data_IF_177087412544
#
_entry.id   IF_177087412544
#
_cell.length_a   1.000
_cell.length_b   1.000
_cell.length_c   1.000
_cell.angle_alpha   90.00
_cell.angle_beta   90.00
_cell.angle_gamma   90.00
#
_symmetry.space_group_name_H-M   'P 1'
#
loop_
_entity.id
_entity.type
_entity.pdbx_description
1 polymer ?
#
# COMPACT_ATOMS: atom_id res chain seq x y z
N UNK A 1 6.82 2.96 25.52
CA UNK A 1 7.33 2.92 25.57
C UNK A 1 7.07 2.49 25.38
N UNK A 2 7.08 2.75 25.59
CA UNK A 2 7.10 2.73 25.27
C UNK A 2 7.18 2.06 24.69
N UNK A 3 6.90 2.23 24.45
CA UNK A 3 6.86 2.54 23.96
C UNK A 3 7.10 2.33 24.17
N UNK A 4 6.54 2.89 23.68
CA UNK A 4 7.30 2.37 24.46
C UNK A 4 7.92 2.71 24.48
N UNK A 5 8.29 3.56 24.55
CA UNK A 5 9.21 3.88 25.32
C UNK A 5 9.50 4.84 24.69
N UNK A 6 9.95 5.27 25.57
CA UNK A 6 10.31 5.85 25.95
C UNK A 6 10.85 6.68 25.99
N UNK A 7 11.75 7.33 26.06
CA UNK A 7 11.55 7.84 26.37
C UNK A 7 12.75 9.09 26.14
N UNK A 8 13.19 8.99 26.00
CA UNK A 8 14.34 9.89 25.08
C UNK A 8 15.35 10.43 25.53
N UNK A 9 15.92 10.65 25.38
CA UNK A 9 16.62 10.74 26.28
C UNK A 9 18.23 11.10 24.88
N UNK A 10 19.09 10.65 24.46
CA UNK A 10 20.20 11.10 23.64
C UNK A 10 20.01 10.34 22.26
N UNK A 11 19.54 10.89 21.66
CA UNK A 11 18.77 10.45 20.70
C UNK A 11 19.57 10.91 19.47
N UNK A 12 19.91 9.44 18.40
CA UNK A 12 20.58 9.51 17.22
C UNK A 12 19.44 10.47 16.08
N UNK A 13 19.57 10.92 15.02
CA UNK A 13 18.61 11.77 14.28
C UNK A 13 17.73 10.40 13.86
N UNK A 14 18.27 9.44 13.57
CA UNK A 14 17.36 8.07 13.56
C UNK A 14 16.44 7.87 14.51
N UNK A 15 16.80 7.97 15.46
CA UNK A 15 15.73 7.83 16.73
C UNK A 15 14.74 8.65 16.90
N UNK A 16 14.85 10.02 16.78
CA UNK A 16 14.60 10.86 16.94
C UNK A 16 13.47 11.16 15.93
N UNK A 17 13.61 10.48 14.74
CA UNK A 17 12.68 9.94 13.96
C UNK A 17 11.49 9.43 14.34
N UNK A 18 12.05 8.36 14.49
CA UNK A 18 11.30 6.84 15.12
C UNK A 18 10.26 7.76 16.13
N UNK A 19 10.71 8.19 17.13
CA UNK A 19 10.27 8.84 18.38
C UNK A 19 9.26 9.44 17.62
N UNK A 20 8.84 9.91 16.82
CA UNK A 20 8.32 11.16 16.22
C UNK A 20 7.30 10.10 15.44
N UNK A 21 7.22 9.04 15.27
CA UNK A 21 6.58 7.97 14.46
C UNK A 21 5.45 7.38 15.10
N UNK A 22 5.72 7.97 16.76
CA UNK A 22 4.71 7.28 17.88
C UNK A 22 4.39 8.34 18.86
N UNK A 23 3.68 9.20 18.52
CA UNK A 23 3.99 10.36 18.91
C UNK A 23 2.68 10.36 20.58
N UNK A 24 2.17 9.30 20.56
CA UNK A 24 1.26 8.81 21.54
C UNK A 24 0.84 7.10 21.41
N UNK A 25 0.04 6.77 22.29
CA UNK A 25 -0.03 6.05 22.50
C UNK A 25 -1.40 5.20 21.58
N UNK A 26 -0.52 4.47 20.44
CA UNK A 26 -1.51 4.37 19.32
C UNK A 26 -1.76 4.81 18.40
N UNK A 27 -0.62 6.33 18.03
CA UNK A 27 -0.88 7.07 17.43
C UNK A 27 0.79 6.77 16.64
N UNK A 28 0.33 6.81 15.36
CA UNK A 28 1.76 6.51 13.88
C UNK A 28 1.59 7.40 13.14
N UNK A 29 2.52 7.82 12.92
CA UNK A 29 3.10 8.68 11.97
C UNK A 29 3.53 8.51 10.81
N UNK A 30 3.41 8.82 9.55
CA UNK A 30 3.82 8.80 8.24
C UNK A 30 4.17 9.46 7.51
N UNK A 31 5.27 9.07 6.60
CA UNK A 31 5.68 10.38 5.89
C UNK A 31 6.30 9.35 4.64
N UNK A 32 6.41 9.99 3.33
CA UNK A 32 6.21 9.24 1.86
C UNK A 32 7.83 9.56 1.82
N UNK A 33 8.59 8.72 1.06
CA UNK A 33 10.14 8.77 0.29
C UNK A 33 10.30 10.39 -0.29
N UNK A 34 11.51 10.83 0.05
CA UNK A 34 11.66 11.83 -0.50
C UNK A 34 11.50 11.74 -2.05
N UNK A 35 10.79 13.30 -2.32
CA UNK A 35 10.29 13.03 -3.71
C UNK A 35 9.23 12.03 -4.43
N UNK A 36 8.80 11.34 -3.56
CA UNK A 36 7.55 10.39 -3.58
C UNK A 36 6.34 10.92 -2.74
N UNK A 37 5.28 10.54 -3.05
CA UNK A 37 3.82 10.91 -3.05
C UNK A 37 3.64 9.46 -2.45
N UNK A 38 2.35 9.00 -1.55
CA UNK A 38 1.45 8.22 -0.69
C UNK A 38 0.84 7.77 -1.68
N UNK A 39 1.06 6.56 -2.35
CA UNK A 39 0.15 5.97 -3.52
C UNK A 39 1.13 5.53 -4.38
N UNK A 40 2.51 6.28 -4.80
CA UNK A 40 3.53 5.76 -5.59
C UNK A 40 3.48 4.65 -5.90
N UNK A 41 4.13 4.40 -7.10
CA UNK A 41 4.51 2.92 -7.41
C UNK A 41 5.92 2.79 -7.42
N UNK A 42 6.62 2.17 -6.58
CA UNK A 42 7.77 1.78 -6.43
C UNK A 42 8.27 0.95 -7.55
N UNK A 43 7.82 -0.64 -7.09
CA UNK A 43 7.83 -1.32 -8.49
C UNK A 43 6.75 -1.76 -9.17
N UNK A 44 6.59 -1.86 -10.52
CA UNK A 44 5.58 -1.82 -11.05
C UNK A 44 4.83 -3.12 -11.64
N UNK A 45 4.19 -3.55 -12.12
CA UNK A 45 3.75 -4.59 -12.91
C UNK A 45 4.41 -4.25 -14.49
N UNK A 46 4.51 -6.26 -14.60
CA UNK A 46 5.18 -6.29 -15.90
C UNK A 46 4.07 -5.79 -17.01
N UNK A 47 4.29 -5.53 -18.36
CA UNK A 47 3.47 -5.29 -19.36
C UNK A 47 2.51 -6.34 -19.71
N UNK A 48 2.43 -7.88 -19.36
CA UNK A 48 2.31 -9.30 -19.73
C UNK A 48 2.43 -10.21 -19.06
N UNK A 49 1.01 -11.02 -18.60
CA UNK A 49 1.29 -11.78 -17.58
C UNK A 49 -0.06 -13.04 -18.18
N UNK A 50 0.36 -14.68 -18.09
CA UNK A 50 -0.26 -15.43 -18.26
C UNK A 50 -1.54 -15.76 -17.37
N UNK A 51 -2.26 -16.49 -16.98
CA UNK A 51 -2.88 -16.99 -15.99
C UNK A 51 -2.32 -18.37 -15.54
N UNK A 52 -2.45 -17.52 -13.70
CA UNK A 52 -0.73 -18.62 -13.35
C UNK A 52 0.32 -18.22 -12.96
N UNK A 53 -0.01 -16.86 -13.59
CA UNK A 53 0.98 -16.35 -12.86
C UNK A 53 0.73 -15.40 -11.65
N UNK A 54 1.74 -14.97 -11.16
CA UNK A 54 1.44 -13.46 -10.25
C UNK A 54 1.83 -11.92 -10.15
N UNK A 55 0.97 -11.31 -10.25
CA UNK A 55 1.77 -9.94 -10.41
C UNK A 55 2.13 -9.25 -9.61
N UNK A 56 2.46 -9.30 -9.20
CA UNK A 56 3.53 -7.81 -7.94
C UNK A 56 3.17 -6.39 -8.41
N UNK A 57 3.07 -5.73 -7.31
CA UNK A 57 3.40 -4.07 -7.52
C UNK A 57 4.08 -3.81 -5.79
N UNK A 58 4.69 -2.95 -5.95
CA UNK A 58 4.93 -2.05 -4.54
C UNK A 58 4.56 -0.60 -4.58
N UNK A 59 4.18 -0.61 -3.56
CA UNK A 59 3.71 1.32 -3.43
C UNK A 59 4.24 1.37 -2.10
N UNK A 60 4.32 2.96 -2.29
CA UNK A 60 4.54 3.65 -1.40
C UNK A 60 3.05 4.21 -0.48
N UNK A 61 3.27 3.51 0.86
CA UNK A 61 2.07 3.56 1.38
C UNK A 61 1.93 4.07 3.04
N UNK A 62 1.15 4.12 3.81
CA UNK A 62 0.71 4.92 5.23
C UNK A 62 0.82 3.37 6.22
N UNK A 63 0.67 3.47 7.69
CA UNK A 63 0.66 2.67 8.53
C UNK A 63 -0.75 2.23 8.55
N UNK A 64 -0.97 0.99 8.47
CA UNK A 64 -2.17 -0.13 8.20
C UNK A 64 -3.02 0.74 9.83
N UNK A 65 -2.89 1.43 10.52
CA UNK A 65 -3.26 1.62 11.57
C UNK A 65 -3.92 3.21 11.30
N UNK A 66 -3.51 3.98 10.43
CA UNK A 66 -3.56 4.81 10.31
C UNK A 66 -5.42 4.90 9.35
N UNK A 67 -5.21 3.53 8.59
CA UNK A 67 -6.40 3.24 7.34
C UNK A 67 -7.74 3.26 8.15
N UNK A 68 -8.69 4.16 7.74
CA UNK A 68 -9.97 4.32 8.31
C UNK A 68 -11.14 3.63 7.24
N UNK A 69 -10.62 2.98 6.22
CA UNK A 69 -11.09 2.13 5.61
C UNK A 69 -11.61 0.88 5.87
N UNK A 70 -11.80 0.62 7.32
CA UNK A 70 -11.78 -0.58 8.33
C UNK A 70 -12.79 -1.81 7.48
N UNK A 71 -14.05 -1.21 6.83
CA UNK A 71 -15.01 -1.89 6.34
C UNK A 71 -15.12 -1.64 4.69
N UNK A 72 -13.89 -1.32 3.98
CA UNK A 72 -13.42 -1.06 3.05
C UNK A 72 -12.47 -1.74 2.03
N UNK A 73 -11.63 -1.69 1.21
CA UNK A 73 -11.20 -2.54 0.68
C UNK A 73 -10.05 -2.09 0.76
N UNK A 74 -8.48 -2.44 0.94
CA UNK A 74 -7.14 -1.89 0.32
C UNK A 74 -6.61 -2.11 -0.99
N UNK A 75 -7.24 -2.88 -1.43
CA UNK A 75 -6.63 -3.24 -2.81
C UNK A 75 -7.75 -4.00 -3.72
N UNK A 76 -7.61 -3.35 -4.45
CA UNK A 76 -8.67 -3.92 -6.06
C UNK A 76 -7.77 -4.35 -7.22
N UNK A 77 -8.50 -5.34 -7.78
CA UNK A 77 -7.58 -5.62 -9.32
C UNK A 77 -8.59 -5.50 -10.19
N UNK A 78 -8.77 -4.60 -11.22
CA UNK A 78 -9.61 -4.17 -11.82
C UNK A 78 -9.13 -4.92 -13.09
N UNK A 79 -10.95 -5.02 -13.75
CA UNK A 79 -10.53 -5.10 -15.21
C UNK A 79 -10.87 -4.10 -16.18
N UNK A 80 -10.57 -4.05 -17.40
CA UNK A 80 -11.13 -2.69 -18.12
C UNK A 80 -12.50 -3.47 -19.36
N UNK A 81 -13.26 -3.28 -19.41
CA UNK A 81 -14.54 -4.07 -19.57
C UNK A 81 -15.12 -2.71 -20.56
N UNK A 82 -15.81 -2.52 -21.88
CA UNK A 82 -16.13 -1.68 -22.42
C UNK A 82 -15.71 0.29 -21.85
N UNK A 83 -14.32 0.43 -21.64
CA UNK A 83 -13.89 1.36 -21.47
C UNK A 83 -14.37 1.96 -19.95
N UNK A 84 -14.61 1.22 -18.81
CA UNK A 84 -14.64 1.16 -17.82
C UNK A 84 -14.17 -0.19 -16.76
N UNK A 85 -13.44 0.75 -15.86
CA UNK A 85 -12.67 -0.54 -14.65
C UNK A 85 -13.48 -1.14 -13.92
N UNK A 86 -13.52 -2.11 -14.08
CA UNK A 86 -14.61 -3.13 -13.15
C UNK A 86 -13.59 -3.91 -11.99
N UNK A 87 -13.97 -3.68 -10.65
CA UNK A 87 -13.38 -5.02 -9.77
C UNK A 87 -13.97 -6.23 -10.05
N UNK A 88 -12.32 -6.71 -10.07
CA UNK A 88 -12.47 -8.52 -10.16
C UNK A 88 -12.36 -9.19 -9.03
N UNK A 89 -11.11 -8.76 -7.98
CA UNK A 89 -10.80 -8.78 -7.08
C UNK A 89 -10.50 -8.02 -6.13
N UNK A 90 -10.79 -8.53 -4.48
CA UNK A 90 -10.55 -7.47 -3.54
C UNK A 90 -9.38 -8.42 -2.41
N UNK A 91 -8.73 -7.17 -1.49
CA UNK A 91 -7.59 -8.05 -0.82
C UNK A 91 -8.41 -9.37 0.10
N UNK A 92 -9.59 -9.25 0.34
CA UNK A 92 -10.41 -10.35 0.84
C UNK A 92 -10.51 -12.27 0.10
N UNK A 93 -9.58 -11.82 -1.05
CA UNK A 93 -9.59 -12.59 -1.88
C UNK A 93 -8.47 -13.71 -1.75
N UNK A 94 -8.75 -15.08 -1.53
CA UNK A 94 -7.62 -16.10 -2.05
C UNK A 94 -6.41 -15.32 -3.03
N UNK A 95 -7.01 -14.69 -3.89
CA UNK A 95 -5.79 -14.67 -4.76
C UNK A 95 -5.34 -13.91 -5.10
N UNK A 96 -5.43 -12.32 -4.14
CA UNK A 96 -4.19 -11.20 -3.64
C UNK A 96 -3.82 -11.45 -2.24
N UNK A 97 -2.82 -10.91 -2.08
CA UNK A 97 -1.97 -10.94 -0.92
C UNK A 97 -1.68 -9.47 -0.90
N UNK A 98 -1.21 -8.99 0.56
CA UNK A 98 -1.09 -7.59 1.01
C UNK A 98 0.31 -7.53 1.70
N UNK A 99 1.07 -7.55 1.79
CA UNK A 99 2.20 -7.29 2.72
C UNK A 99 3.00 -6.20 3.00
N UNK A 100 2.64 -5.47 4.12
CA UNK A 100 2.63 -3.76 4.66
C UNK A 100 4.68 -4.16 5.34
N UNK A 101 5.56 -2.93 5.04
CA UNK A 101 6.35 -3.23 5.94
C UNK A 101 7.03 -1.57 6.05
N UNK A 102 7.54 -1.47 7.40
CA UNK A 102 8.10 0.06 7.64
C UNK A 102 9.73 -0.44 7.10
N UNK A 103 10.17 0.58 6.31
CA UNK A 103 11.39 0.60 5.70
C UNK A 103 12.32 1.49 6.43
N UNK A 104 11.83 2.45 6.37
CA UNK A 104 12.80 3.74 7.03
C UNK A 104 12.06 4.58 7.54
N UNK A 105 12.17 5.13 9.59
CA UNK A 105 11.30 5.95 9.76
C UNK A 105 10.19 5.85 9.57
N UNK A 106 9.31 6.88 9.37
CA UNK A 106 8.16 7.05 8.80
C UNK A 106 7.53 6.35 7.63
N UNK A 107 8.51 5.99 6.68
CA UNK A 107 7.98 5.38 5.69
C UNK A 107 8.12 4.25 5.62
N UNK A 108 6.62 3.75 4.47
CA UNK A 108 6.28 2.39 4.37
C UNK A 108 5.73 1.74 2.76
N UNK A 109 5.53 0.63 2.83
CA UNK A 109 5.43 -0.17 1.69
C UNK A 109 4.64 -1.03 1.59
N UNK A 110 4.12 -0.76 0.41
CA UNK A 110 2.98 -2.19 0.68
C UNK A 110 3.09 -2.95 -0.48
N UNK A 111 3.68 -4.09 -0.90
CA UNK A 111 3.73 -5.18 -1.66
C UNK A 111 1.98 -5.79 -1.79
N UNK A 112 1.56 -5.39 -2.69
CA UNK A 112 0.46 -6.52 -3.40
C UNK A 112 0.91 -7.21 -4.31
N UNK A 113 0.39 -9.13 -4.16
CA UNK A 113 0.62 -9.26 -5.18
C UNK A 113 -0.72 -9.94 -5.37
N UNK A 114 -1.55 -10.71 -6.28
CA UNK A 114 -2.28 -11.10 -6.99
C UNK A 114 -1.73 -12.07 -8.16
N UNK A 115 -2.28 -13.47 -7.40
CA UNK A 115 -1.99 -15.20 -8.42
C UNK A 115 -3.11 -14.83 -8.95
N UNK A 116 -2.50 -14.83 -10.56
CA UNK A 116 -3.74 -14.39 -11.44
C UNK A 116 -4.78 -16.20 -11.33
N UNK A 117 -5.81 -16.30 -11.43
CA UNK A 117 -6.44 -17.84 -11.50
C UNK A 117 -6.54 -18.02 -13.04
N UNK A 118 -6.67 -19.50 -12.84
CA UNK A 118 -6.74 -20.04 -14.33
C UNK A 118 -8.17 -20.00 -14.34
N UNK A 119 -8.15 -19.67 -16.19
CA UNK A 119 -9.44 -19.14 -16.26
C UNK A 119 -9.90 -18.47 -16.07
N UNK A 120 -8.96 -17.03 -15.84
CA UNK A 120 -9.23 -15.66 -15.66
C UNK A 120 -9.19 -15.28 -16.92
N UNK A 121 -10.43 -14.46 -17.59
CA UNK A 121 -10.48 -13.92 -18.90
C UNK A 121 -9.18 -13.33 -19.72
N UNK A 122 -9.26 -13.40 -21.00
CA UNK A 122 -8.13 -12.16 -21.33
C UNK A 122 -8.62 -10.98 -21.34
N UNK A 123 -7.43 -9.92 -21.27
CA UNK A 123 -7.74 -8.42 -21.12
C UNK A 123 -6.92 -7.75 -20.33
N UNK A 124 -7.30 -6.81 -20.38
CA UNK A 124 -6.53 -5.13 -19.47
C UNK A 124 -6.76 -5.15 -18.31
N UNK A 125 -6.16 -5.38 -17.44
CA UNK A 125 -6.27 -5.05 -15.64
C UNK A 125 -5.31 -4.60 -15.26
N UNK A 126 -5.47 -4.07 -14.17
CA UNK A 126 -4.65 -2.92 -13.46
C UNK A 126 -4.70 -2.99 -11.85
N UNK A 127 -3.94 -3.04 -10.64
CA UNK A 127 -3.73 -3.22 -9.62
C UNK A 127 -4.19 -1.65 -8.32
N UNK A 128 -5.08 -1.57 -8.07
CA UNK A 128 -4.94 -0.45 -7.22
C UNK A 128 -4.91 -0.57 -5.80
N UNK A 129 -4.44 0.53 -4.97
CA UNK A 129 -4.09 0.34 -3.33
C UNK A 129 -4.98 1.79 -3.03
N UNK A 130 -5.64 1.61 -1.95
CA UNK A 130 -6.00 2.76 -1.30
C UNK A 130 -5.52 2.36 0.16
N UNK A 131 -5.27 3.89 0.73
CA UNK A 131 -5.10 3.70 2.16
C UNK A 131 -4.92 5.45 2.65
N UNK A 132 -4.52 5.39 3.93
CA UNK A 132 -4.39 7.01 4.73
C UNK A 132 -3.33 6.88 5.11
N UNK A 133 -2.82 7.93 5.68
CA UNK A 133 -1.97 8.28 6.25
C UNK A 133 -2.28 9.65 7.07
N UNK A 134 -1.41 9.29 8.25
CA UNK A 134 -1.32 10.34 9.22
C UNK A 134 0.10 10.97 9.45
N UNK A 135 -0.15 12.25 9.38
CA UNK A 135 0.62 13.60 9.12
C UNK A 135 1.31 14.00 10.63
N UNK A 136 2.15 14.93 10.60
CA UNK A 136 2.73 14.83 11.37
C UNK A 136 2.14 16.02 12.42
N UNK A 137 0.24 17.06 12.12
CA UNK A 137 -0.31 17.13 12.74
C UNK A 137 -1.66 16.53 12.84
N UNK A 138 -1.46 14.96 13.20
CA UNK A 138 -2.66 14.17 12.78
C UNK A 138 -3.54 14.12 11.70
N UNK A 139 -3.36 14.57 11.04
CA UNK A 139 -4.21 14.65 9.65
C UNK A 139 -4.06 13.21 9.36
N UNK A 140 -5.00 12.90 8.55
CA UNK A 140 -5.54 11.42 7.93
C UNK A 140 -5.67 11.82 6.74
N UNK A 141 -4.78 11.37 5.99
CA UNK A 141 -5.20 11.80 4.50
C UNK A 141 -5.20 10.32 3.83
N UNK A 142 -6.85 10.81 2.58
CA UNK A 142 -6.65 9.26 2.12
C UNK A 142 -5.56 9.56 0.69
N UNK A 143 -5.26 8.33 -0.12
CA UNK A 143 -5.03 8.40 -1.12
C UNK A 143 -4.80 7.22 -2.05
N UNK A 144 -4.70 6.94 -2.94
CA UNK A 144 -4.95 6.00 -4.14
C UNK A 144 -3.69 5.79 -4.78
N UNK A 145 -3.15 4.40 -5.12
CA UNK A 145 -2.19 4.03 -6.01
C UNK A 145 -2.66 3.47 -6.88
N UNK A 146 -1.99 3.38 -8.32
CA UNK A 146 -2.64 2.15 -9.28
C UNK A 146 -1.48 2.21 -10.14
N UNK A 147 -1.28 0.44 -10.13
CA UNK A 147 -0.59 0.29 -11.51
C UNK A 147 -0.33 0.88 -12.79
N UNK A 148 0.40 0.20 -13.79
CA UNK A 148 0.40 0.59 -14.68
C UNK A 148 -0.79 -0.54 -15.32
N UNK A 149 -1.33 -0.57 -16.22
CA UNK A 149 -1.60 -1.65 -17.28
C UNK A 149 -1.12 -2.51 -17.16
N UNK A 150 -1.65 -4.05 -17.40
CA UNK A 150 -0.98 -5.17 -17.96
C UNK A 150 -1.85 -5.91 -19.00
N UNK A 151 -1.58 -6.50 -19.32
CA UNK A 151 -2.32 -7.73 -20.18
C UNK A 151 -2.68 -8.93 -19.89
N UNK A 152 -3.58 -9.80 -19.97
CA UNK A 152 -3.64 -10.98 -19.75
C UNK A 152 -3.96 -11.81 -20.40
N UNK A 153 -3.16 -12.69 -21.20
CA UNK A 153 -3.41 -13.41 -22.50
C UNK A 153 -4.03 -14.65 -22.17
#
# INVERSE_FOLDING_TARGET
MAQGRPTTNTLTPADLSRQQMTFQTGVVLDAPPLLHQFGDVKTDAAARYTAGQTVSVVFVTGHPKNNLHRNDTFVKVQRLVDGAWKTVAVDGDWSTQYRWKRVFGAESEAQVSWAIPAGTPAGTYRIVHQGDARNLLGTITPFTGTSRSFEVN
#
